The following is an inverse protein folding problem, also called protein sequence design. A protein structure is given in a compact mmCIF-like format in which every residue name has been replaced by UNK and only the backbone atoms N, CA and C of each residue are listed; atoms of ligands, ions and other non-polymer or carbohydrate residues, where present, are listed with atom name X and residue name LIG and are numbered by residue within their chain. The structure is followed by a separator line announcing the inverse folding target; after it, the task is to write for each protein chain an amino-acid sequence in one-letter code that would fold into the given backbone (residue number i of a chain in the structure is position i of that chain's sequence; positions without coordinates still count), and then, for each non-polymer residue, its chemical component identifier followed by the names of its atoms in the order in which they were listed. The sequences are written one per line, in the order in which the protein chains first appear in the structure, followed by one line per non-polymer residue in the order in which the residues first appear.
data_IF_433936590419
#
_entry.id   IF_433936590419
#
_cell.length_a   1.000
_cell.length_b   1.000
_cell.length_c   1.000
_cell.angle_alpha   90.00
_cell.angle_beta   90.00
_cell.angle_gamma   90.00
#
_symmetry.space_group_name_H-M   'P 1'
#
loop_
_entity.id
_entity.type
_entity.pdbx_description
1 polymer ?
#
# COMPACT_ATOMS: atom_id res chain seq x y z
N UNK A 1 -23.14 2.82 -20.02
CA UNK A 1 -23.14 3.70 -18.31
C UNK A 1 -23.84 2.26 -17.56
N UNK A 2 -23.41 2.65 -16.01
CA UNK A 2 -23.40 1.95 -15.14
C UNK A 2 -24.29 1.60 -14.71
N UNK A 3 -24.88 0.56 -14.79
CA UNK A 3 -26.34 0.25 -14.50
C UNK A 3 -26.69 -0.33 -12.90
N UNK A 4 -26.12 -0.28 -12.41
CA UNK A 4 -25.90 -0.24 -10.59
C UNK A 4 -25.92 0.60 -10.06
N UNK A 5 -27.30 0.96 -8.81
CA UNK A 5 -27.09 1.95 -8.44
C UNK A 5 -27.14 1.55 -6.62
N UNK A 6 -26.83 2.21 -5.86
CA UNK A 6 -26.73 2.14 -4.46
C UNK A 6 -28.14 2.08 -4.17
N UNK A 7 -28.65 1.15 -3.19
CA UNK A 7 -30.47 1.02 -3.05
C UNK A 7 -30.21 1.15 -1.20
N UNK A 8 -29.61 0.80 -0.46
CA UNK A 8 -29.34 1.34 1.00
C UNK A 8 -28.03 0.64 1.43
N UNK A 9 -27.93 1.70 2.77
CA UNK A 9 -26.77 0.81 3.55
C UNK A 9 -27.37 0.31 5.06
N UNK A 10 -26.82 -0.56 5.45
CA UNK A 10 -27.16 -1.16 6.81
C UNK A 10 -25.86 -1.18 7.37
N UNK A 11 -26.31 -1.23 9.31
CA UNK A 11 -24.65 -0.47 9.80
C UNK A 11 -25.13 -1.88 10.87
N UNK A 12 -23.85 -2.29 10.44
CA UNK A 12 -23.70 -3.60 11.54
C UNK A 12 -23.03 -3.59 13.06
N UNK A 13 -22.31 -2.43 13.38
CA UNK A 13 -22.21 -1.88 14.52
C UNK A 13 -22.42 -0.46 14.93
N UNK A 14 -22.99 -0.46 16.07
CA UNK A 14 -23.60 1.25 16.86
C UNK A 14 -22.40 2.28 17.01
N UNK A 15 -21.25 1.42 16.95
CA UNK A 15 -19.89 2.30 17.81
C UNK A 15 -18.81 1.89 16.22
N UNK A 16 -18.71 2.56 15.44
CA UNK A 16 -17.61 2.65 14.29
C UNK A 16 -16.15 2.75 14.70
N UNK A 17 -16.37 3.63 16.00
CA UNK A 17 -14.96 4.45 16.25
C UNK A 17 -14.21 3.98 17.31
N UNK A 18 -14.94 2.88 17.92
CA UNK A 18 -14.72 2.22 18.98
C UNK A 18 -13.52 0.85 18.43
N UNK A 19 -12.26 1.12 18.13
CA UNK A 19 -10.89 -0.13 17.84
C UNK A 19 -11.04 -0.48 19.56
N UNK A 20 -11.68 -1.50 19.37
CA UNK A 20 -11.26 -2.70 20.43
C UNK A 20 -9.91 -2.73 20.85
N UNK A 21 -8.77 -2.74 19.88
CA UNK A 21 -7.71 -2.82 20.34
C UNK A 21 -6.99 -1.60 18.99
N UNK A 22 -6.29 -0.74 19.54
CA UNK A 22 -5.87 0.34 18.52
C UNK A 22 -4.90 -0.29 17.54
N UNK A 23 -5.19 -0.48 16.83
CA UNK A 23 -4.29 -1.10 15.20
C UNK A 23 -3.76 -2.56 15.43
N UNK A 24 -4.04 -3.36 16.36
CA UNK A 24 -3.81 -4.68 16.49
C UNK A 24 -4.53 -5.59 16.34
N UNK A 25 -5.75 -5.11 16.04
CA UNK A 25 -6.93 -6.59 15.52
C UNK A 25 -6.85 -5.66 13.82
N UNK A 26 -6.98 -7.26 13.01
CA UNK A 26 -7.90 -6.85 12.09
C UNK A 26 -9.18 -6.00 12.11
N UNK A 27 -9.33 -5.08 11.01
CA UNK A 27 -10.73 -4.37 10.60
C UNK A 27 -11.50 -5.43 10.35
N UNK A 28 -13.02 -5.03 11.10
CA UNK A 28 -13.97 -5.80 10.69
C UNK A 28 -14.78 -5.30 10.22
N UNK A 29 -15.94 -5.16 9.31
CA UNK A 29 -16.93 -4.72 8.35
C UNK A 29 -17.82 -3.76 9.51
N UNK A 30 -18.06 -2.90 8.88
CA UNK A 30 -19.29 -1.68 10.13
C UNK A 30 -20.04 -1.74 9.31
N UNK A 31 -20.88 -2.07 8.28
CA UNK A 31 -21.57 -1.44 7.17
C UNK A 31 -21.54 -2.25 6.12
N UNK A 32 -22.86 -2.80 5.64
CA UNK A 32 -23.12 -3.30 4.15
C UNK A 32 -23.78 -2.29 3.17
N UNK A 33 -23.44 -1.94 1.96
CA UNK A 33 -23.79 -1.65 0.73
C UNK A 33 -24.48 -2.84 -0.25
N UNK A 34 -26.14 -2.24 -0.40
CA UNK A 34 -26.59 -3.14 -0.86
C UNK A 34 -26.78 -2.36 -2.44
N UNK A 35 -26.35 -3.11 -3.63
CA UNK A 35 -26.48 -2.05 -4.47
C UNK A 35 -27.75 -3.48 -5.67
N UNK A 36 -28.16 -2.63 -6.64
CA UNK A 36 -29.41 -3.13 -7.33
C UNK A 36 -28.40 -2.39 -8.29
N UNK A 37 -28.78 -3.79 -9.93
CA UNK A 37 -28.77 -3.07 -11.39
C UNK A 37 -30.30 -3.13 -11.61
N UNK A 38 -30.09 -1.68 -12.31
CA UNK A 38 -31.28 -1.19 -13.02
C UNK A 38 -32.12 -2.14 -14.45
N UNK A 39 -30.97 -2.54 -14.91
CA UNK A 39 -31.57 -3.47 -16.39
C UNK A 39 -32.20 -4.95 -16.06
N UNK A 40 -31.33 -5.72 -14.79
CA UNK A 40 -31.63 -6.96 -14.48
C UNK A 40 -32.45 -7.55 -13.42
N UNK A 41 -32.27 -6.04 -12.31
CA UNK A 41 -33.28 -6.23 -11.24
C UNK A 41 -31.95 -7.15 -9.92
N UNK A 42 -30.29 -7.00 -10.78
CA UNK A 42 -29.62 -8.18 -9.66
C UNK A 42 -29.38 -7.13 -8.38
N UNK A 43 -29.85 -7.67 -7.44
CA UNK A 43 -29.33 -7.69 -6.13
C UNK A 43 -27.69 -8.09 -5.75
N UNK A 44 -26.62 -7.32 -5.26
CA UNK A 44 -25.18 -6.89 -4.61
C UNK A 44 -25.39 -6.42 -3.25
N UNK A 45 -24.81 -7.36 -2.21
CA UNK A 45 -24.52 -7.05 -1.13
C UNK A 45 -22.83 -6.84 -0.78
N UNK A 46 -22.34 -5.63 -0.52
CA UNK A 46 -20.79 -5.73 -0.57
C UNK A 46 -20.61 -4.84 0.78
N UNK A 47 -19.91 -5.11 1.67
CA UNK A 47 -19.19 -4.27 2.90
C UNK A 47 -18.14 -3.51 2.61
N UNK A 48 -17.94 -2.78 3.70
CA UNK A 48 -17.23 -1.85 3.77
C UNK A 48 -15.34 -2.31 3.31
N UNK A 49 -15.07 -3.60 4.59
CA UNK A 49 -14.26 -3.62 4.08
C UNK A 49 -13.48 -4.44 3.16
N UNK A 50 -14.96 -5.62 2.37
CA UNK A 50 -14.18 -5.59 1.37
C UNK A 50 -14.42 -4.75 -0.05
N UNK A 51 -14.95 -3.54 0.18
CA UNK A 51 -14.33 -1.95 -0.53
C UNK A 51 -13.36 -2.04 -0.90
N UNK A 52 -13.07 -1.63 0.80
CA UNK A 52 -11.57 -1.59 1.06
C UNK A 52 -10.24 -2.19 0.56
N UNK A 53 -10.69 -3.58 0.66
CA UNK A 53 -9.70 -4.60 0.11
C UNK A 53 -9.76 -4.59 -1.29
N UNK A 54 -10.91 -4.61 -1.92
CA UNK A 54 -10.79 -4.46 -3.33
C UNK A 54 -9.80 -3.03 -3.88
N UNK A 55 -10.03 -2.02 -3.32
CA UNK A 55 -9.64 -0.77 -3.88
C UNK A 55 -8.21 -0.63 -3.59
N UNK A 56 -7.55 -1.57 -2.20
CA UNK A 56 -5.79 -1.74 -2.40
C UNK A 56 -5.85 -2.58 -3.29
N UNK A 57 -6.64 -3.86 -3.89
CA UNK A 57 -6.47 -4.55 -4.59
C UNK A 57 -5.84 -4.10 -6.32
N UNK A 58 -6.55 -3.20 -6.69
CA UNK A 58 -6.82 -2.24 -7.93
C UNK A 58 -5.68 -1.45 -7.58
N UNK A 59 -4.89 -0.74 -6.49
CA UNK A 59 -4.20 0.30 -6.20
C UNK A 59 -2.78 -0.47 -6.57
N UNK A 60 -2.87 -1.80 -6.06
CA UNK A 60 -1.42 -2.91 -6.45
C UNK A 60 -1.50 -3.27 -7.75
N UNK A 61 -2.34 -3.40 -8.30
CA UNK A 61 -2.62 -3.75 -9.79
C UNK A 61 -2.19 -2.72 -10.74
N UNK A 62 -2.69 -1.74 -10.56
CA UNK A 62 -2.44 -0.61 -11.15
C UNK A 62 -1.03 0.09 -10.89
N UNK A 63 -0.50 -0.28 -10.08
CA UNK A 63 1.20 -0.36 -10.09
C UNK A 63 1.95 -1.03 -10.79
N UNK A 64 1.13 -2.20 -10.63
CA UNK A 64 2.13 -3.55 -11.25
C UNK A 64 2.00 -3.13 -13.19
N UNK A 65 1.21 -2.61 -13.40
CA UNK A 65 0.59 -2.30 -14.70
C UNK A 65 1.34 -1.28 -15.31
N UNK A 66 2.31 -0.48 -14.88
CA UNK A 66 2.37 0.63 -14.69
C UNK A 66 3.96 0.54 -15.28
N UNK A 67 4.12 -0.23 -13.60
CA UNK A 67 5.21 -0.48 -13.72
C UNK A 67 6.43 -1.69 -14.19
N UNK A 68 5.36 -2.92 -14.35
CA UNK A 68 6.12 -4.27 -14.86
C UNK A 68 7.29 -4.19 -16.01
N UNK A 69 6.51 -3.85 -17.58
CA UNK A 69 7.04 -3.20 -18.50
C UNK A 69 8.92 -2.92 -18.56
N UNK A 70 8.71 -1.78 -17.45
CA UNK A 70 10.00 -0.94 -16.92
C UNK A 70 10.84 -1.85 -16.24
N UNK A 71 10.45 -2.95 -15.16
CA UNK A 71 11.10 -3.60 -14.94
C UNK A 71 11.85 -4.47 -15.74
N UNK A 72 10.84 -5.27 -16.43
CA UNK A 72 11.20 -6.19 -17.19
C UNK A 72 12.61 -5.76 -18.04
N UNK A 73 12.68 -4.43 -18.87
CA UNK A 73 13.25 -3.90 -19.64
C UNK A 73 14.55 -2.86 -18.53
N UNK A 74 14.70 -3.52 -17.11
CA UNK A 74 15.47 -2.67 -16.46
C UNK A 74 15.42 -1.17 -16.24
N UNK A 75 14.67 -0.27 -17.12
CA UNK A 75 15.13 0.77 -16.98
C UNK A 75 14.71 1.12 -15.95
N UNK A 76 14.06 0.82 -15.11
CA UNK A 76 13.52 1.64 -13.59
C UNK A 76 14.26 -0.28 -12.15
N UNK A 77 13.78 0.81 -11.07
CA UNK A 77 14.10 0.14 -9.59
C UNK A 77 12.86 -0.15 -8.59
N UNK A 78 12.70 -0.79 -8.42
CA UNK A 78 11.55 -1.51 -7.39
C UNK A 78 12.01 -1.75 -6.29
N UNK A 79 11.75 -0.91 -5.21
CA UNK A 79 12.46 -1.19 -4.02
C UNK A 79 11.53 -1.16 -2.75
N UNK A 80 11.83 -2.45 -1.97
CA UNK A 80 10.83 -2.73 -1.03
C UNK A 80 11.09 -2.48 0.17
N UNK A 81 10.06 -1.71 1.12
CA UNK A 81 10.75 -1.13 2.50
C UNK A 81 9.76 -1.96 3.33
N UNK A 82 10.39 -2.29 4.40
CA UNK A 82 9.70 -2.87 5.91
C UNK A 82 9.67 -1.57 6.99
N UNK A 83 8.79 -0.77 7.38
CA UNK A 83 9.35 0.34 8.34
C UNK A 83 8.84 0.12 9.73
N UNK A 84 9.04 0.35 10.59
CA UNK A 84 8.28 -0.29 11.82
C UNK A 84 7.95 1.10 12.14
N UNK A 85 6.84 1.25 12.74
CA UNK A 85 5.86 2.30 13.48
C UNK A 85 6.22 3.19 14.44
N UNK A 86 7.15 2.30 15.23
CA UNK A 86 7.57 2.81 16.36
C UNK A 86 8.68 3.83 15.81
N UNK A 87 9.67 3.58 14.98
CA UNK A 87 10.33 4.78 14.99
C UNK A 87 10.11 6.00 13.54
N UNK A 88 8.90 5.26 13.04
CA UNK A 88 8.39 6.41 11.95
C UNK A 88 6.59 6.23 12.35
N UNK A 89 6.23 7.29 13.48
CA UNK A 89 5.33 7.29 13.52
C UNK A 89 4.17 7.65 12.51
N UNK A 90 4.48 8.63 11.71
CA UNK A 90 3.93 8.51 10.43
C UNK A 90 4.61 8.25 9.52
N UNK A 91 3.62 7.61 8.39
CA UNK A 91 4.80 6.94 7.18
C UNK A 91 5.06 8.26 6.34
N UNK A 92 4.21 9.49 6.08
CA UNK A 92 4.91 10.99 5.63
C UNK A 92 6.67 10.82 5.96
N UNK A 93 6.63 10.99 7.28
CA UNK A 93 7.84 11.43 7.71
C UNK A 93 9.36 9.91 7.11
N UNK A 94 8.54 8.62 6.88
CA UNK A 94 9.54 8.41 6.37
C UNK A 94 9.52 8.19 4.65
N UNK A 95 8.69 8.66 3.70
CA UNK A 95 8.65 9.09 2.82
C UNK A 95 9.28 10.00 2.34
N UNK A 96 9.48 11.29 3.10
CA UNK A 96 10.07 12.85 2.56
C UNK A 96 11.54 12.09 3.08
N UNK A 97 12.10 10.94 4.40
CA UNK A 97 13.28 10.85 4.57
C UNK A 97 13.88 9.81 3.57
N UNK A 98 13.40 9.03 2.55
CA UNK A 98 13.88 8.40 1.63
C UNK A 98 13.73 8.91 0.40
N UNK A 99 13.01 9.40 0.06
CA UNK A 99 12.64 10.73 -1.02
C UNK A 99 14.50 11.67 -1.25
N UNK A 100 14.63 12.19 0.06
CA UNK A 100 15.72 13.37 0.33
C UNK A 100 16.96 12.30 0.08
N UNK A 101 17.26 10.85 0.76
CA UNK A 101 18.23 10.56 0.27
C UNK A 101 18.31 9.65 -0.85
N UNK A 102 17.39 9.54 -1.57
CA UNK A 102 17.41 9.17 -2.88
C UNK A 102 17.95 10.17 -3.77
N UNK A 103 17.39 11.30 -4.04
CA UNK A 103 17.57 12.70 -4.58
C UNK A 103 19.38 12.53 -4.57
N UNK A 104 19.54 13.08 -3.23
CA UNK A 104 20.82 13.53 -2.84
C UNK A 104 21.69 12.34 -3.83
N UNK A 105 21.44 11.37 -4.35
CA UNK A 105 22.11 10.77 -5.35
C UNK A 105 21.60 10.50 -6.44
N UNK A 106 21.20 11.75 -6.86
CA UNK A 106 20.65 11.79 -8.35
C UNK A 106 19.55 10.86 -8.90
N UNK A 107 18.95 9.70 -7.21
CA UNK A 107 17.91 8.64 -8.05
C UNK A 107 16.70 9.57 -7.62
N UNK A 108 15.82 9.60 -8.97
CA UNK A 108 14.68 10.38 -8.78
C UNK A 108 13.45 9.13 -8.30
N UNK A 109 12.27 8.91 -7.72
CA UNK A 109 11.43 8.12 -7.17
C UNK A 109 10.53 8.89 -7.63
N UNK A 110 9.59 7.68 -8.66
CA UNK A 110 9.04 7.76 -9.74
C UNK A 110 7.36 7.69 -9.19
N UNK A 111 7.13 6.81 -8.13
CA UNK A 111 5.62 6.39 -7.13
C UNK A 111 5.87 5.31 -6.10
N UNK A 112 4.88 5.60 -4.92
CA UNK A 112 4.88 4.65 -4.07
C UNK A 112 3.60 4.02 -3.88
N UNK A 113 3.32 3.13 -3.35
CA UNK A 113 2.40 2.56 -2.64
C UNK A 113 2.43 2.05 -1.32
N UNK A 114 2.01 2.25 -0.14
CA UNK A 114 2.50 1.79 1.49
C UNK A 114 1.40 1.10 1.89
N UNK A 115 1.03 0.04 2.62
CA UNK A 115 0.47 -0.62 3.50
C UNK A 115 0.65 -0.81 4.54
N UNK A 116 -0.16 -0.59 5.84
CA UNK A 116 -0.08 -0.65 6.88
C UNK A 116 -0.60 -2.28 7.23
N UNK A 117 0.67 -2.58 8.06
CA UNK A 117 0.64 -4.15 8.66
C UNK A 117 1.20 -4.55 9.88
N UNK A 118 0.96 -5.28 10.55
CA UNK A 118 1.47 -6.03 11.83
C UNK A 118 2.12 -7.13 11.89
N UNK A 119 3.12 -7.12 12.39
CA UNK A 119 3.91 -8.50 11.66
C UNK A 119 3.55 -9.94 12.78
N UNK A 120 3.37 -10.92 11.93
CA UNK A 120 2.80 -12.18 12.50
C UNK A 120 3.17 -12.67 13.66
N UNK A 121 4.97 -12.08 14.14
CA UNK A 121 5.60 -13.52 15.32
C UNK A 121 5.19 -11.91 16.78
N UNK A 122 5.57 -11.00 16.66
CA UNK A 122 5.74 -9.88 17.92
C UNK A 122 4.47 -8.37 17.53
N UNK A 123 3.86 -8.62 16.73
CA UNK A 123 2.27 -8.05 16.44
C UNK A 123 3.05 -6.32 16.51
N UNK A 124 4.50 -6.22 16.15
CA UNK A 124 4.74 -4.89 15.84
C UNK A 124 4.31 -4.25 14.02
N UNK A 125 3.69 -3.25 14.52
CA UNK A 125 2.84 -2.19 13.57
C UNK A 125 4.14 -2.28 12.62
N UNK A 126 3.78 -2.18 11.40
CA UNK A 126 4.84 -1.55 10.31
C UNK A 126 4.41 -0.98 9.42
N UNK A 127 4.70 -0.47 8.34
CA UNK A 127 3.97 0.04 6.89
C UNK A 127 5.38 -1.16 5.65
N UNK A 128 4.30 -1.67 5.22
CA UNK A 128 5.03 -2.06 3.82
C UNK A 128 4.84 -1.26 2.89
N UNK A 129 6.29 -0.56 2.47
CA UNK A 129 6.27 0.35 1.06
C UNK A 129 7.04 -0.61 0.11
N UNK A 130 6.43 -0.30 -1.22
CA UNK A 130 7.02 -0.41 -2.63
C UNK A 130 7.01 1.21 -3.29
N UNK A 131 8.51 0.88 -3.45
CA UNK A 131 8.91 2.51 -4.55
C UNK A 131 9.50 2.03 -5.53
N UNK A 132 8.79 2.43 -6.96
CA UNK A 132 9.26 2.60 -8.61
C UNK A 132 10.52 3.89 -7.83
N UNK A 133 11.68 3.60 -8.52
CA UNK A 133 13.02 4.98 -8.78
C UNK A 133 13.50 4.70 -10.48
N UNK A 134 14.20 5.29 -10.65
CA UNK A 134 15.09 5.39 -11.42
C UNK A 134 16.23 4.38 -10.99
N UNK A 135 17.00 3.42 -12.29
CA UNK A 135 17.88 2.69 -12.18
C UNK A 135 18.13 2.85 -11.11
N UNK A 136 18.44 2.08 -10.17
CA UNK A 136 19.56 1.97 -9.10
C UNK A 136 20.63 0.45 -9.13
N UNK A 137 21.99 0.96 -9.80
CA UNK A 137 23.14 0.16 -9.80
C UNK A 137 23.17 -0.71 -8.12
N UNK A 138 23.86 -1.96 -8.41
CA UNK A 138 24.04 -2.77 -7.02
C UNK A 138 25.40 -2.08 -6.02
N UNK A 139 26.46 -1.40 -6.59
CA UNK A 139 27.57 -0.61 -6.38
C UNK A 139 26.58 1.07 -5.44
N UNK A 140 25.61 1.69 -6.44
CA UNK A 140 24.78 2.51 -5.30
C UNK A 140 23.75 2.14 -4.56
N UNK A 141 23.42 1.32 -4.43
CA UNK A 141 22.62 0.69 -3.73
C UNK A 141 22.54 0.30 -1.92
N UNK A 142 24.28 -0.02 -2.21
CA UNK A 142 25.27 -0.74 -0.89
C UNK A 142 25.08 0.89 -0.89
N UNK A 143 25.63 1.72 -1.35
CA UNK A 143 25.91 3.22 -0.76
C UNK A 143 25.01 3.66 0.05
N UNK A 144 23.89 3.53 -0.60
CA UNK A 144 22.13 3.76 -0.38
C UNK A 144 22.01 3.51 1.23
N UNK A 145 22.33 2.03 1.37
CA UNK A 145 21.82 1.16 2.24
C UNK A 145 22.56 0.19 3.12
N UNK A 146 23.75 0.26 2.16
CA UNK A 146 24.93 -0.94 3.35
C UNK A 146 25.45 0.05 4.50
N UNK A 147 25.22 0.70 5.16
CA UNK A 147 26.00 1.67 6.29
C UNK A 147 25.19 1.61 7.52
N UNK A 148 25.40 0.67 8.74
CA UNK A 148 25.29 0.06 9.90
C UNK A 148 23.94 -0.03 10.52
N UNK A 149 23.10 -1.06 10.56
CA UNK A 149 21.70 -1.40 11.44
C UNK A 149 21.21 -0.12 11.30
N UNK A 150 20.26 -0.14 10.44
CA UNK A 150 19.08 0.69 10.13
C UNK A 150 17.92 -0.47 11.01
N UNK A 151 18.16 -0.40 12.13
CA UNK A 151 16.60 -0.97 12.86
C UNK A 151 15.41 -0.56 13.18
N UNK A 152 15.17 0.71 12.44
CA UNK A 152 13.99 1.40 12.00
C UNK A 152 13.21 1.18 10.68
N UNK A 153 14.67 0.65 9.83
CA UNK A 153 13.32 0.18 8.57
C UNK A 153 14.48 -1.18 7.99
N UNK A 154 13.49 -1.90 7.49
CA UNK A 154 14.63 -2.86 5.95
C UNK A 154 14.02 -2.45 4.35
N UNK A 155 15.41 -2.36 3.84
CA UNK A 155 14.91 -2.33 2.10
C UNK A 155 16.00 -3.30 1.40
N UNK A 156 15.03 -3.92 0.46
CA UNK A 156 15.63 -4.63 -0.64
C UNK A 156 15.04 -4.77 -2.10
N UNK A 157 15.75 -4.99 -2.91
CA UNK A 157 15.59 -4.95 -4.35
C UNK A 157 14.16 -5.92 -4.76
N UNK A 158 13.59 -5.89 -5.29
CA UNK A 158 12.85 -6.57 -5.52
C UNK A 158 13.50 -7.90 -7.37
N UNK A 159 13.21 -8.49 -7.57
CA UNK A 159 13.94 -9.63 -8.30
C UNK A 159 12.59 -9.74 -9.22
N UNK A 160 11.71 -9.70 -8.87
CA UNK A 160 10.05 -10.34 -9.66
C UNK A 160 8.72 -9.17 -9.25
N UNK A 161 8.30 -9.03 -10.56
CA UNK A 161 6.87 -7.43 -10.12
C UNK A 161 6.29 -8.09 -8.93
N UNK A 162 5.92 -9.29 -9.04
CA UNK A 162 4.46 -10.38 -8.38
C UNK A 162 4.67 -10.29 -6.93
N UNK A 163 5.87 -10.83 -6.27
CA UNK A 163 6.11 -11.83 -4.83
C UNK A 163 5.25 -10.39 -3.84
N UNK A 164 5.94 -9.69 -3.18
CA UNK A 164 5.86 -8.30 -2.60
C UNK A 164 4.17 -8.20 -2.61
N UNK A 165 3.50 -8.04 -3.82
CA UNK A 165 2.45 -7.08 -4.38
C UNK A 165 1.53 -8.21 -3.82
N UNK A 166 1.52 -9.58 -4.22
CA UNK A 166 0.71 -10.48 -4.11
C UNK A 166 0.60 -10.80 -2.74
N UNK A 167 1.76 -11.27 -2.10
CA UNK A 167 1.81 -10.91 -0.64
C UNK A 167 0.69 -9.68 0.29
N UNK A 168 1.20 -8.58 -0.72
CA UNK A 168 0.10 -7.53 -0.35
C UNK A 168 -1.56 -7.42 -0.35
N UNK A 169 -1.37 -8.38 -1.53
CA UNK A 169 -2.97 -8.42 -1.89
C UNK A 169 -3.85 -8.98 -0.97
N UNK A 170 -3.32 -10.09 0.00
CA UNK A 170 -4.02 -11.19 0.52
C UNK A 170 -3.82 -10.85 2.06
N UNK A 171 -2.73 -9.56 2.32
CA UNK A 171 -2.69 -9.36 3.86
C UNK A 171 -3.74 -8.61 4.53
N UNK A 172 -4.36 -9.01 5.47
CA UNK A 172 -5.26 -7.77 6.34
C UNK A 172 -4.87 -6.31 6.35
N UNK A 173 -6.39 -5.61 6.37
CA UNK A 173 -6.21 -4.26 6.76
C UNK A 173 -6.40 -4.21 8.33
N UNK A 174 -5.22 -3.50 8.25
CA UNK A 174 -5.07 -2.90 10.07
C UNK A 174 -5.22 -1.85 10.10
N UNK A 175 -6.55 -1.01 11.01
CA UNK A 175 -6.88 0.13 11.37
C UNK A 175 -5.82 0.65 12.42
N UNK A 176 -5.32 2.12 12.70
CA UNK A 176 -4.86 3.38 14.05
C UNK A 176 -6.22 4.07 13.79
N UNK A 177 -7.01 4.47 15.01
CA UNK A 177 -7.78 5.43 14.83
C UNK A 177 -7.51 6.25 13.82
N UNK A 178 -8.41 6.89 13.48
CA UNK A 178 -8.45 7.97 12.12
C UNK A 178 -7.35 8.18 11.16
N UNK A 179 -6.41 7.06 10.72
CA UNK A 179 -5.50 6.89 9.94
C UNK A 179 -5.98 6.13 8.79
N UNK A 180 -5.45 6.04 7.72
CA UNK A 180 -5.46 5.30 6.69
C UNK A 180 -4.63 3.98 6.51
N UNK A 181 -5.24 2.80 6.02
CA UNK A 181 -4.33 1.83 6.30
C UNK A 181 -3.31 1.16 4.77
N UNK A 182 -3.82 2.32 3.80
CA UNK A 182 -2.99 1.90 2.86
C UNK A 182 -2.83 3.75 1.63
N UNK A 183 -1.78 3.99 1.18
CA UNK A 183 -2.07 4.64 0.36
C UNK A 183 -1.23 4.68 -0.81
N UNK A 184 -0.89 5.75 -1.83
CA UNK A 184 0.07 6.18 -2.61
C UNK A 184 0.44 7.52 -2.58
N UNK A 185 1.51 7.68 -3.61
CA UNK A 185 2.05 9.18 -3.80
C UNK A 185 1.00 9.71 -4.44
N UNK A 186 1.10 11.11 -3.94
CA UNK A 186 -0.16 11.95 -4.84
C UNK A 186 -0.31 11.84 -6.68
N UNK A 187 0.72 11.79 -6.87
CA UNK A 187 1.65 12.30 -8.41
C UNK A 187 1.46 10.78 -9.11
N UNK A 188 0.45 9.62 -8.51
CA UNK A 188 0.88 7.96 -9.11
C UNK A 188 -1.00 8.09 -9.79
N UNK A 189 -0.70 7.11 -11.20
CA UNK A 189 0.44 7.25 -11.76
C UNK A 189 1.23 7.85 -12.46
N UNK A 190 2.84 8.03 -11.90
CA UNK A 190 3.31 9.27 -13.16
C UNK A 190 3.67 8.48 -14.54
N UNK A 191 3.20 8.95 -15.84
CA UNK A 191 3.54 8.63 -16.80
C UNK A 191 5.08 8.87 -16.78
N UNK A 192 5.87 7.45 -17.01
CA UNK A 192 7.12 7.59 -17.90
C UNK A 192 7.39 7.95 -18.85
N UNK A 193 8.08 8.93 -19.45
CA UNK A 193 8.34 9.69 -20.53
C UNK A 193 8.92 8.08 -21.41
N UNK A 194 7.98 8.32 -22.18
CA UNK A 194 8.87 7.52 -23.45
C UNK A 194 10.06 7.62 -23.84
#
# INVERSE_FOLDING_TARGET
MNSWGLLHIKYLSEKSNQSVNIGQTPLEPKYEKTFVNFDTGEIRVVNDLQSKQFKKKQLLNLFIDVYSKHLLTKSISILTCIVYQKDYLMIGKFINTITKKLKRKGVERLGYIWVRDIGDIKLEKHYHIIIATTRIGKKLFKILFHKKKHSNYEVQFKKTERGMIDYLIDKDLFAASKQRTYGKSRKFPIPLKK
#
